data_IF_395354650364
#
_entry.id   IF_395354650364
#
_cell.length_a   1.000
_cell.length_b   1.000
_cell.length_c   1.000
_cell.angle_alpha   90.00
_cell.angle_beta   90.00
_cell.angle_gamma   90.00
#
_symmetry.space_group_name_H-M   'P 1'
#
loop_
_entity.id
_entity.type
_entity.pdbx_description
1 polymer ?
#
# COMPACT_ATOMS: atom_id res chain seq x y z
N UNK A 1 -7.99 -16.43 13.83
CA UNK A 1 -8.52 -15.26 12.41
C UNK A 1 -8.36 -15.51 11.26
N UNK A 2 -8.17 -14.31 10.60
CA UNK A 2 -7.97 -14.76 8.76
C UNK A 2 -7.65 -15.50 8.09
N UNK A 3 -6.40 -16.04 8.40
CA UNK A 3 -5.75 -16.90 8.49
C UNK A 3 -6.11 -18.37 8.77
N UNK A 4 -7.02 -18.87 9.87
CA UNK A 4 -7.35 -19.80 9.79
C UNK A 4 -8.92 -19.91 9.54
N UNK A 5 -9.64 -18.74 9.06
CA UNK A 5 -10.77 -18.82 8.06
C UNK A 5 -10.40 -19.30 6.60
N UNK A 6 -9.36 -19.09 6.33
CA UNK A 6 -8.35 -19.15 4.82
C UNK A 6 -8.58 -20.50 4.93
N UNK A 7 -8.07 -21.73 5.74
CA UNK A 7 -7.56 -22.70 6.01
C UNK A 7 -9.01 -23.72 6.12
N UNK A 8 -9.95 -23.05 6.68
CA UNK A 8 -10.58 -24.03 7.25
C UNK A 8 -11.54 -23.66 5.85
N UNK A 9 -12.31 -22.69 5.53
CA UNK A 9 -12.52 -22.21 3.95
C UNK A 9 -11.96 -23.71 2.86
N UNK A 10 -11.13 -23.97 2.83
CA UNK A 10 -9.85 -24.71 1.92
C UNK A 10 -10.46 -26.09 2.12
N UNK A 11 -10.55 -26.37 3.54
CA UNK A 11 -11.16 -27.86 3.63
C UNK A 11 -12.23 -27.91 3.49
N UNK A 12 -13.32 -26.86 3.78
CA UNK A 12 -14.77 -27.34 3.59
C UNK A 12 -15.10 -27.21 2.39
N UNK A 13 -14.47 -25.90 1.85
CA UNK A 13 -14.79 -25.69 -0.18
C UNK A 13 -13.85 -25.96 -0.62
N UNK A 14 -13.04 -26.90 -1.08
CA UNK A 14 -12.00 -27.04 -1.90
C UNK A 14 -12.11 -26.62 -3.55
N UNK A 15 -13.45 -26.57 -4.05
CA UNK A 15 -13.48 -26.25 -4.79
C UNK A 15 -13.21 -25.10 -5.42
N UNK A 16 -13.69 -23.97 -4.50
CA UNK A 16 -13.82 -22.80 -4.61
C UNK A 16 -12.54 -22.06 -4.00
N UNK A 17 -11.95 -22.50 -2.67
CA UNK A 17 -11.27 -22.18 -1.65
C UNK A 17 -9.86 -22.44 -1.42
N UNK A 18 -9.59 -23.99 -2.82
CA UNK A 18 -8.49 -24.83 -2.58
C UNK A 18 -7.40 -24.25 -3.12
N UNK A 19 -6.03 -23.94 -2.63
CA UNK A 19 -4.49 -24.11 -3.09
C UNK A 19 -4.27 -23.21 -3.94
N UNK A 20 -3.91 -21.94 -4.32
CA UNK A 20 -3.73 -21.46 -5.41
C UNK A 20 -5.09 -21.31 -6.63
N UNK A 21 -6.15 -21.70 -6.25
CA UNK A 21 -7.39 -21.39 -6.71
C UNK A 21 -7.94 -20.19 -6.43
N UNK A 22 -8.28 -19.29 -7.48
CA UNK A 22 -8.74 -17.88 -7.45
C UNK A 22 -9.73 -17.70 -8.65
N UNK A 23 -10.97 -17.98 -8.33
CA UNK A 23 -12.22 -18.28 -9.11
C UNK A 23 -13.13 -17.10 -8.77
N UNK A 24 -13.96 -15.93 -10.04
CA UNK A 24 -14.79 -15.65 -9.50
C UNK A 24 -16.41 -16.07 -8.71
N UNK A 25 -16.47 -15.57 -7.20
CA UNK A 25 -17.72 -16.40 -6.32
C UNK A 25 -18.72 -15.82 -6.38
N UNK A 26 -19.32 -16.78 -6.51
CA UNK A 26 -20.89 -16.74 -6.39
C UNK A 26 -21.37 -15.15 -5.29
N UNK A 27 -22.67 -14.63 -6.24
CA UNK A 27 -23.61 -13.48 -5.39
C UNK A 27 -23.86 -14.08 -3.96
N UNK A 28 -23.62 -13.19 -2.88
CA UNK A 28 -24.44 -14.38 -2.00
C UNK A 28 -23.63 -14.87 -0.91
N UNK A 29 -22.29 -15.45 -1.29
CA UNK A 29 -21.87 -16.71 -0.90
C UNK A 29 -21.99 -16.94 0.69
N UNK A 30 -21.65 -15.69 1.03
CA UNK A 30 -22.44 -15.87 2.97
C UNK A 30 -22.83 -16.58 3.09
N UNK A 31 -24.06 -16.64 2.66
CA UNK A 31 -25.54 -17.51 3.13
C UNK A 31 -25.36 -18.80 2.61
N UNK A 32 -24.66 -19.65 1.22
CA UNK A 32 -24.08 -20.63 0.94
C UNK A 32 -22.85 -21.23 1.88
N UNK A 33 -22.28 -20.50 2.43
CA UNK A 33 -21.32 -20.84 3.84
C UNK A 33 -22.06 -21.06 4.99
N UNK A 34 -23.09 -20.70 5.19
CA UNK A 34 -23.48 -20.43 6.43
C UNK A 34 -24.26 -22.04 6.57
N UNK A 35 -25.24 -21.90 5.61
CA UNK A 35 -25.83 -22.97 5.41
C UNK A 35 -25.18 -24.60 5.22
N UNK A 36 -24.16 -24.59 4.69
CA UNK A 36 -23.12 -25.65 4.11
C UNK A 36 -22.16 -26.14 5.76
N UNK A 37 -21.80 -24.86 6.28
CA UNK A 37 -21.10 -25.36 7.31
C UNK A 37 -21.57 -24.29 9.24
N UNK A 38 -22.99 -24.55 9.07
CA UNK A 38 -23.30 -23.85 10.11
C UNK A 38 -22.71 -23.72 11.62
N UNK A 39 -21.95 -22.82 12.16
CA UNK A 39 -21.49 -22.21 13.36
C UNK A 39 -19.93 -22.68 13.17
N UNK A 40 -19.19 -23.20 12.07
CA UNK A 40 -17.74 -23.43 11.74
C UNK A 40 -17.39 -21.76 11.20
N UNK A 41 -17.79 -20.98 10.92
CA UNK A 41 -17.77 -19.56 10.42
C UNK A 41 -18.57 -19.01 11.29
N UNK A 42 -17.76 -17.90 11.73
CA UNK A 42 -18.42 -16.50 12.24
C UNK A 42 -18.77 -15.15 11.01
N UNK A 43 -19.64 -14.66 11.22
CA UNK A 43 -19.88 -13.78 10.38
C UNK A 43 -19.14 -12.73 10.32
N UNK A 44 -18.55 -12.30 10.86
CA UNK A 44 -17.58 -10.79 11.27
C UNK A 44 -16.43 -11.65 10.21
N UNK A 45 -15.51 -13.09 10.48
CA UNK A 45 -14.21 -13.59 9.84
C UNK A 45 -14.23 -13.56 8.31
N UNK A 46 -15.69 -14.00 8.34
CA UNK A 46 -16.14 -14.61 7.19
C UNK A 46 -16.20 -13.40 6.22
N UNK A 47 -16.95 -12.17 6.70
CA UNK A 47 -16.85 -11.03 6.00
C UNK A 47 -15.51 -10.76 5.67
N UNK A 48 -14.19 -10.37 6.67
CA UNK A 48 -13.16 -9.83 6.70
C UNK A 48 -12.28 -10.36 5.66
N UNK A 49 -12.43 -11.63 5.66
CA UNK A 49 -11.50 -12.46 4.41
C UNK A 49 -12.20 -12.49 3.12
N UNK A 50 -13.35 -12.65 2.88
CA UNK A 50 -14.40 -12.26 1.62
C UNK A 50 -13.84 -10.98 1.09
N UNK A 51 -14.26 -9.80 1.86
CA UNK A 51 -13.72 -8.49 1.44
C UNK A 51 -11.80 -8.50 1.22
N UNK A 52 -10.93 -9.01 1.47
CA UNK A 52 -9.59 -9.08 1.69
C UNK A 52 -9.41 -9.98 -0.19
N UNK A 53 -10.05 -11.04 0.21
CA UNK A 53 -9.99 -11.76 -1.05
C UNK A 53 -10.51 -11.52 -2.50
N UNK A 54 -11.46 -10.92 -2.37
CA UNK A 54 -11.98 -10.18 -3.61
C UNK A 54 -11.47 -9.00 -3.99
N UNK A 55 -10.92 -7.97 -2.95
CA UNK A 55 -10.25 -6.85 -3.58
C UNK A 55 -8.69 -7.21 -3.64
N UNK A 56 -8.09 -8.46 -3.80
CA UNK A 56 -7.13 -8.98 -4.39
C UNK A 56 -6.85 -8.69 -5.42
N UNK A 57 -5.93 -8.46 -5.99
CA UNK A 57 -4.78 -8.51 -7.34
C UNK A 57 -4.95 -10.16 -8.13
N UNK A 58 -4.76 -11.13 -7.63
CA UNK A 58 -5.26 -12.13 -8.04
C UNK A 58 -7.03 -12.18 -8.56
N UNK A 59 -7.69 -11.91 -7.92
CA UNK A 59 -9.28 -12.01 -7.70
C UNK A 59 -9.53 -10.98 -8.97
N UNK A 60 -8.88 -10.01 -9.33
CA UNK A 60 -9.55 -8.78 -10.25
C UNK A 60 -8.58 -9.39 -11.20
N UNK A 61 -7.90 -10.04 -11.62
CA UNK A 61 -7.56 -11.05 -12.18
C UNK A 61 -8.14 -12.35 -12.68
N UNK A 62 -8.85 -12.95 -12.17
CA UNK A 62 -9.83 -14.06 -12.25
C UNK A 62 -11.38 -13.23 -13.21
N UNK A 63 -11.84 -12.36 -12.85
CA UNK A 63 -12.72 -11.31 -13.23
C UNK A 63 -12.59 -11.13 -14.90
N UNK A 64 -11.75 -10.70 -15.05
CA UNK A 64 -11.07 -10.27 -16.44
C UNK A 64 -10.26 -11.34 -17.94
N UNK A 65 -10.30 -12.19 -16.81
CA UNK A 65 -10.22 -13.75 -17.98
C UNK A 65 -10.99 -14.32 -18.83
N UNK A 66 -10.59 -14.59 -20.00
CA UNK A 66 -11.78 -15.00 -20.64
C UNK A 66 -12.56 -16.27 -20.51
N UNK A 67 -13.74 -15.68 -20.89
CA UNK A 67 -14.85 -17.00 -20.41
C UNK A 67 -15.22 -17.08 -18.88
N UNK A 68 -14.74 -16.20 -17.94
CA UNK A 68 -14.77 -16.11 -16.57
C UNK A 68 -16.75 -16.19 -15.88
N UNK A 69 -16.72 -16.89 -15.44
CA UNK A 69 -17.69 -16.88 -14.72
C UNK A 69 -17.81 -17.01 -13.27
N UNK A 70 -18.94 -16.86 -12.59
CA UNK A 70 -18.87 -16.70 -10.84
C UNK A 70 -19.14 -18.45 -10.89
N UNK A 71 -18.48 -18.89 -9.65
CA UNK A 71 -18.56 -20.22 -9.46
C UNK A 71 -18.82 -20.04 -7.61
N UNK A 72 -19.54 -21.15 -7.50
CA UNK A 72 -20.29 -22.07 -6.28
C UNK A 72 -19.50 -22.68 -5.48
N UNK A 73 -19.95 -23.07 -4.24
CA UNK A 73 -18.77 -24.11 -3.36
C UNK A 73 -18.46 -25.27 -3.85
N UNK A 74 -19.33 -25.54 -4.85
CA UNK A 74 -18.86 -26.88 -5.42
C UNK A 74 -18.32 -26.80 -6.94
N UNK A 75 -17.98 -25.55 -7.23
CA UNK A 75 -17.37 -25.33 -8.49
C UNK A 75 -17.83 -25.28 -9.41
N UNK A 76 -19.20 -25.21 -9.37
CA UNK A 76 -20.48 -25.12 -10.73
C UNK A 76 -20.34 -23.54 -10.88
N UNK A 77 -20.62 -23.57 -12.01
CA UNK A 77 -20.62 -22.22 -12.81
C UNK A 77 -21.98 -21.71 -12.29
N UNK A 78 -22.22 -20.20 -12.16
CA UNK A 78 -23.39 -19.81 -11.22
C UNK A 78 -23.34 -18.37 -11.92
N UNK A 79 -23.89 -17.81 -12.88
CA UNK A 79 -24.07 -16.75 -13.39
C UNK A 79 -22.74 -16.06 -14.32
N UNK A 80 -23.21 -15.25 -15.01
CA UNK A 80 -21.96 -14.43 -15.39
C UNK A 80 -21.72 -12.96 -14.72
N UNK A 81 -20.81 -12.74 -15.42
CA UNK A 81 -19.72 -11.22 -15.11
C UNK A 81 -20.11 -10.67 -16.25
N UNK A 82 -21.05 -9.21 -15.72
CA UNK A 82 -21.46 -8.66 -16.52
C UNK A 82 -20.33 -7.76 -16.84
N UNK A 83 -20.03 -7.01 -18.25
CA UNK A 83 -18.75 -6.33 -18.75
C UNK A 83 -18.51 -5.26 -17.60
N UNK A 84 -19.74 -4.29 -17.29
CA UNK A 84 -19.41 -3.15 -16.45
C UNK A 84 -17.87 -3.92 -14.84
N UNK A 85 -18.55 -5.48 -14.47
CA UNK A 85 -17.62 -5.65 -13.68
C UNK A 85 -16.01 -6.14 -14.22
N UNK A 86 -16.23 -6.43 -15.66
CA UNK A 86 -14.69 -6.84 -15.99
C UNK A 86 -14.45 -5.62 -16.24
N UNK A 87 -14.80 -4.68 -16.52
CA UNK A 87 -14.13 -3.45 -17.07
C UNK A 87 -13.54 -2.88 -15.75
N UNK A 88 -14.03 -2.65 -14.95
CA UNK A 88 -14.17 -2.04 -13.45
C UNK A 88 -12.83 -2.77 -12.78
N UNK A 89 -12.73 -3.94 -13.25
CA UNK A 89 -11.39 -4.93 -12.77
C UNK A 89 -10.24 -4.83 -13.22
N UNK A 90 -10.51 -4.58 -14.62
CA UNK A 90 -9.48 -4.32 -15.54
C UNK A 90 -8.73 -2.87 -15.47
N UNK A 91 -9.43 -1.62 -15.38
CA UNK A 91 -9.25 -0.52 -15.18
C UNK A 91 -8.18 -0.39 -13.64
N UNK A 92 -8.79 -0.90 -12.07
CA UNK A 92 -8.34 -1.29 -10.89
C UNK A 92 -6.49 -2.16 -11.30
N UNK A 93 -6.97 -2.93 -12.47
CA UNK A 93 -5.54 -3.79 -12.99
C UNK A 93 -4.30 -2.93 -13.03
N UNK A 94 -4.96 -2.07 -14.28
CA UNK A 94 -4.04 -1.10 -14.90
C UNK A 94 -3.53 0.36 -13.73
N UNK A 95 -4.30 0.62 -13.23
CA UNK A 95 -4.06 1.34 -11.93
C UNK A 95 -2.93 0.80 -10.97
N UNK A 96 -3.10 -0.51 -10.21
CA UNK A 96 -2.30 -0.57 -9.82
C UNK A 96 -0.63 -1.12 -10.02
N UNK A 97 -0.52 -1.75 -11.40
CA UNK A 97 0.52 -1.95 -12.33
C UNK A 97 1.42 -0.43 -12.43
N UNK A 98 0.71 0.65 -12.77
CA UNK A 98 1.12 1.41 -12.82
C UNK A 98 2.03 2.49 -11.71
N UNK A 99 1.13 2.20 -10.39
CA UNK A 99 2.11 2.32 -9.11
C UNK A 99 2.96 1.41 -9.27
N UNK A 100 3.07 0.36 -8.79
CA UNK A 100 4.26 -0.23 -8.50
C UNK A 100 5.29 -0.13 -9.57
N UNK A 101 4.83 -0.07 -10.92
CA UNK A 101 5.92 0.30 -11.99
C UNK A 101 6.36 1.77 -11.34
N UNK A 102 5.85 2.80 -10.99
CA UNK A 102 6.91 4.12 -10.44
C UNK A 102 7.17 3.98 -9.37
N UNK A 103 6.64 2.83 -8.23
CA UNK A 103 7.62 2.76 -7.28
C UNK A 103 8.81 2.02 -7.85
N UNK A 104 9.01 0.86 -8.66
CA UNK A 104 10.15 0.35 -8.63
C UNK A 104 11.12 1.30 -9.65
N UNK A 105 10.67 2.03 -10.85
CA UNK A 105 11.81 3.28 -11.26
C UNK A 105 12.37 3.78 -10.52
N UNK A 106 11.29 4.64 -9.11
CA UNK A 106 12.14 5.68 -8.22
C UNK A 106 12.99 4.84 -7.52
N UNK A 107 12.61 3.64 -6.85
CA UNK A 107 13.47 2.61 -6.08
C UNK A 107 14.91 2.60 -7.17
N UNK A 108 14.73 2.02 -8.76
CA UNK A 108 16.17 2.23 -9.47
C UNK A 108 16.36 3.50 -9.19
N UNK A 109 16.32 4.45 -10.23
CA UNK A 109 16.65 5.95 -9.87
C UNK A 109 17.58 6.49 -8.16
N UNK A 110 16.88 5.89 -7.08
CA UNK A 110 17.69 6.16 -5.69
C UNK A 110 18.73 5.53 -5.53
N UNK A 111 18.92 4.11 -6.04
CA UNK A 111 19.85 3.12 -6.49
C UNK A 111 21.14 3.16 -7.03
N UNK A 112 20.44 4.28 -8.37
CA UNK A 112 21.49 4.81 -9.34
C UNK A 112 22.23 5.76 -8.57
N UNK A 113 21.51 7.05 -8.15
CA UNK A 113 22.01 8.15 -7.36
C UNK A 113 23.03 7.92 -5.96
N UNK A 114 22.80 6.89 -4.96
CA UNK A 114 23.45 6.57 -4.50
C UNK A 114 24.70 5.30 -4.84
N UNK A 115 24.62 4.82 -5.95
CA UNK A 115 25.75 4.29 -6.85
C UNK A 115 26.59 5.38 -7.27
N UNK A 116 26.26 6.31 -7.57
CA UNK A 116 26.85 7.24 -8.08
C UNK A 116 27.83 8.32 -7.11
N UNK A 117 26.94 8.64 -6.13
CA UNK A 117 27.49 9.20 -5.06
C UNK A 117 28.52 8.65 -4.26
N UNK A 118 28.44 7.42 -3.67
CA UNK A 118 29.19 6.33 -3.68
C UNK A 118 31.16 5.52 -4.11
N UNK A 119 30.79 6.20 -5.24
CA UNK A 119 31.74 6.55 -6.38
C UNK A 119 32.34 7.74 -6.43
N UNK A 120 31.62 8.87 -5.78
CA UNK A 120 32.34 10.09 -6.32
C UNK A 120 32.84 10.19 -4.96
N UNK A 121 33.01 9.38 -3.60
CA UNK A 121 33.23 9.59 -1.96
C UNK A 121 34.24 8.63 -1.78
N UNK A 122 34.28 7.64 -3.43
CA UNK A 122 35.55 6.65 -3.37
C UNK A 122 37.12 7.52 -3.71
N UNK A 123 37.89 7.69 -2.65
CA UNK A 123 39.67 8.41 -3.10
C UNK A 123 39.89 7.63 -4.32
N UNK A 124 40.62 8.63 -5.66
CA UNK A 124 41.22 7.95 -6.25
C UNK A 124 42.65 6.72 -6.05
N UNK A 125 41.97 5.56 -6.47
CA UNK A 125 43.21 4.10 -6.09
C UNK A 125 44.14 4.67 -6.91
N UNK A 126 45.41 4.50 -5.89
CA UNK A 126 46.58 5.08 -6.44
C UNK A 126 47.09 3.88 -7.53
N UNK A 127 47.61 4.32 -8.56
CA UNK A 127 47.98 3.40 -9.39
C UNK A 127 49.02 2.38 -8.96
N UNK A 128 48.86 1.19 -8.79
CA UNK A 128 49.42 0.01 -7.97
C UNK A 128 50.55 -0.30 -9.51
N UNK A 129 51.88 -0.50 -9.04
CA UNK A 129 52.57 -1.37 -10.07
C UNK A 129 52.13 -2.41 -10.73
N UNK A 130 51.97 -2.90 -11.46
CA UNK A 130 51.95 -3.99 -11.96
C UNK A 130 52.42 -5.79 -11.69
N UNK A 131 51.76 -6.16 -10.98
CA UNK A 131 52.05 -7.50 -9.99
C UNK A 131 51.45 -8.20 -11.38
N UNK A 132 52.71 -8.54 -12.13
CA UNK A 132 52.06 -9.80 -13.14
C UNK A 132 52.06 -11.30 -12.24
N UNK A 133 50.75 -11.62 -12.98
CA UNK A 133 49.73 -12.68 -11.93
C UNK A 133 50.33 -13.81 -12.41
N UNK A 134 51.37 -14.27 -11.20
CA UNK A 134 52.23 -15.90 -11.45
C UNK A 134 51.30 -16.83 -10.95
N UNK A 135 51.25 -17.69 -11.65
CA UNK A 135 50.46 -19.44 -11.04
C UNK A 135 50.74 -20.49 -10.27
N UNK A 136 49.85 -20.40 -9.44
CA UNK A 136 50.32 -21.82 -8.03
C UNK A 136 50.97 -21.22 -6.79
N UNK A 137 50.32 -22.04 -5.40
CA UNK A 137 49.73 -23.00 -5.28
C UNK A 137 49.73 -22.81 -3.42
N UNK A 138 48.99 -24.02 -3.22
CA UNK A 138 47.75 -24.04 -1.60
C UNK A 138 48.92 -24.16 -0.31
N UNK A 139 48.73 -23.57 0.99
CA UNK A 139 49.02 -24.01 2.15
C UNK A 139 48.53 -23.53 3.18
N UNK A 140 47.95 -24.48 3.87
CA UNK A 140 47.17 -24.90 5.01
C UNK A 140 47.74 -24.29 6.02
N UNK A 141 46.39 -24.07 7.00
CA UNK A 141 46.53 -24.38 8.37
C UNK A 141 46.93 -22.18 9.14
N UNK A 142 46.15 -22.18 9.75
CA UNK A 142 45.05 -22.88 10.76
C UNK A 142 44.71 -21.99 12.07
N UNK A 143 43.58 -22.46 12.67
CA UNK A 143 43.51 -22.10 14.48
C UNK A 143 43.19 -20.43 14.82
N UNK A 144 42.18 -20.38 15.32
CA UNK A 144 41.94 -18.90 16.06
C UNK A 144 40.59 -18.88 16.69
N UNK A 145 39.84 -19.69 17.22
CA UNK A 145 38.93 -18.72 18.66
C UNK A 145 38.02 -17.98 18.30
N UNK A 146 37.06 -18.22 18.11
CA UNK A 146 35.68 -17.72 18.79
C UNK A 146 35.49 -16.25 19.67
N UNK A 147 33.97 -16.13 20.35
CA UNK A 147 33.42 -15.26 19.94
C UNK A 147 33.02 -14.08 21.30
N UNK A 148 32.81 -12.98 21.58
CA UNK A 148 32.23 -12.71 22.87
C UNK A 148 31.72 -11.04 22.17
N UNK A 149 31.02 -10.29 23.01
CA UNK A 149 29.77 -10.18 23.97
C UNK A 149 29.02 -9.27 23.65
N UNK A 150 27.71 -9.42 24.16
CA UNK A 150 26.41 -8.70 23.97
C UNK A 150 26.63 -7.56 25.02
N UNK A 151 26.62 -6.76 25.64
CA UNK A 151 25.37 -5.84 26.23
C UNK A 151 25.67 -4.12 26.52
N UNK A 152 25.01 -3.36 27.16
CA UNK A 152 23.87 -2.48 26.58
C UNK A 152 23.78 -0.98 26.69
N UNK A 153 22.45 -0.20 26.57
CA UNK A 153 22.53 1.54 26.71
C UNK A 153 23.34 1.47 28.16
N UNK A 154 23.02 3.35 28.24
CA UNK A 154 22.76 4.23 29.29
C UNK A 154 21.36 4.87 28.83
N UNK A 155 20.34 5.12 29.72
CA UNK A 155 19.50 6.22 29.88
C UNK A 155 19.86 7.26 30.19
N UNK A 156 18.76 8.37 29.46
CA UNK A 156 18.93 9.43 30.12
C UNK A 156 17.57 10.18 29.76
N UNK A 157 17.39 10.30 31.12
CA UNK A 157 16.21 10.89 31.70
C UNK A 157 16.36 12.40 32.23
N UNK A 158 16.21 12.87 31.31
CA UNK A 158 16.20 14.19 32.29
C UNK A 158 14.24 15.10 31.84
N UNK A 159 13.74 15.32 33.13
CA UNK A 159 12.72 15.99 32.95
C UNK A 159 12.53 17.53 33.04
N UNK A 160 12.34 17.99 32.19
CA UNK A 160 12.00 19.21 32.87
C UNK A 160 10.49 19.66 32.41
N UNK A 161 9.94 19.76 33.89
CA UNK A 161 8.39 20.53 33.98
C UNK A 161 8.62 21.96 33.89
N UNK A 162 8.10 22.63 32.43
CA UNK A 162 7.96 24.19 33.08
C UNK A 162 6.08 24.22 32.20
N UNK A 163 5.03 24.13 33.47
CA UNK A 163 4.06 25.10 33.29
C UNK A 163 3.73 26.33 32.47
N UNK A 164 3.57 27.14 31.92
CA UNK A 164 2.88 28.29 31.49
C UNK A 164 1.99 27.96 30.62
N UNK A 165 0.58 28.09 31.05
CA UNK A 165 -0.47 28.86 30.84
C UNK A 165 0.04 30.37 31.79
N UNK A 166 -0.41 31.34 30.97
CA UNK A 166 -1.85 32.16 30.59
C UNK A 166 -1.90 32.66 30.03
N UNK A 167 -3.21 33.40 29.54
CA UNK A 167 -4.51 34.14 29.15
C UNK A 167 -5.00 33.74 27.97
N UNK A 168 -5.91 32.74 27.86
CA UNK A 168 -7.22 33.23 26.83
C UNK A 168 -7.73 35.13 27.08
N UNK A 169 -7.01 35.72 26.14
CA UNK A 169 -8.12 36.83 25.83
C UNK A 169 -8.82 35.89 25.01
N UNK A 170 -10.20 36.60 25.31
CA UNK A 170 -11.29 35.83 24.05
C UNK A 170 -10.93 36.45 22.79
N UNK A 171 -10.77 35.42 22.22
CA UNK A 171 -10.69 35.52 20.61
C UNK A 171 -12.01 36.36 20.02
N UNK A 172 -11.99 37.38 19.99
CA UNK A 172 -12.97 37.75 19.25
C UNK A 172 -13.70 36.41 17.88
N UNK A 173 -15.44 36.46 18.40
CA UNK A 173 -15.72 35.44 17.90
C UNK A 173 -15.58 35.72 15.89
N UNK A 174 -14.95 35.00 15.59
CA UNK A 174 -15.37 34.80 13.96
C UNK A 174 -16.19 35.24 13.27
N UNK A 175 -15.88 36.25 12.48
CA UNK A 175 -17.75 36.73 11.81
C UNK A 175 -18.22 35.54 10.83
N UNK A 176 -19.31 35.03 10.79
CA UNK A 176 -19.47 33.53 10.27
C UNK A 176 -18.97 33.42 8.31
N UNK A 177 -18.42 34.76 8.04
CA UNK A 177 -17.90 34.93 6.88
C UNK A 177 -16.76 34.40 6.88
N UNK A 178 -15.60 34.74 8.25
CA UNK A 178 -13.76 34.15 8.50
C UNK A 178 -14.26 32.76 8.81
N UNK A 179 -15.27 32.12 9.28
CA UNK A 179 -15.32 30.63 9.72
C UNK A 179 -15.77 30.05 8.93
N UNK A 180 -16.58 30.59 7.37
CA UNK A 180 -16.77 30.32 6.35
C UNK A 180 -15.56 30.08 5.36
N UNK A 181 -14.37 30.67 5.46
CA UNK A 181 -13.34 30.68 5.02
C UNK A 181 -12.22 29.61 5.43
N UNK A 182 -12.56 29.88 6.39
CA UNK A 182 -11.64 28.75 7.60
C UNK A 182 -11.62 27.65 6.68
N UNK A 183 -13.10 26.96 7.17
CA UNK A 183 -13.96 25.79 6.56
C UNK A 183 -13.29 25.63 5.43
N UNK A 184 -13.53 26.28 4.23
CA UNK A 184 -12.78 26.19 3.34
C UNK A 184 -11.29 25.70 2.52
N UNK A 185 -11.04 26.56 3.59
CA UNK A 185 -9.08 26.43 3.54
C UNK A 185 -9.08 24.93 3.92
N UNK A 186 -9.67 24.71 5.09
CA UNK A 186 -9.83 23.30 5.66
C UNK A 186 -9.97 22.41 4.59
N UNK A 187 -10.91 22.56 4.04
CA UNK A 187 -11.72 21.40 2.85
C UNK A 187 -10.32 21.17 1.62
N UNK A 188 -9.91 22.61 1.45
CA UNK A 188 -8.87 22.63 0.36
C UNK A 188 -7.54 21.87 1.22
N UNK A 189 -7.16 21.97 2.01
CA UNK A 189 -6.27 21.11 2.74
C UNK A 189 -6.68 20.00 2.87
N UNK A 190 -7.89 19.15 2.95
CA UNK A 190 -8.05 17.71 2.72
C UNK A 190 -7.47 17.22 1.65
N UNK A 191 -8.42 17.74 0.84
CA UNK A 191 -8.38 17.70 -0.79
C UNK A 191 -6.73 17.67 -1.26
N UNK A 192 -6.01 18.52 -1.08
CA UNK A 192 -4.68 18.18 -1.39
C UNK A 192 -3.90 17.40 -0.77
N UNK A 193 -4.04 17.03 0.78
CA UNK A 193 -3.64 16.11 1.33
C UNK A 193 -3.50 14.59 0.67
N UNK A 194 -5.16 13.93 0.33
CA UNK A 194 -6.07 12.93 -0.06
C UNK A 194 -5.06 12.88 -1.38
N UNK A 195 -4.93 14.32 -2.16
CA UNK A 195 -4.47 13.98 -3.58
C UNK A 195 -3.24 13.61 -3.24
N UNK A 196 -2.27 13.84 -2.88
CA UNK A 196 -0.90 13.84 -2.39
C UNK A 196 -0.95 12.02 -1.68
N UNK A 197 -1.30 12.03 -1.15
CA UNK A 197 -1.64 10.30 -0.92
C UNK A 197 -2.45 9.53 -1.56
N UNK A 198 -3.12 10.43 -2.76
CA UNK A 198 -3.55 8.82 -3.60
C UNK A 198 -2.98 8.71 -4.85
N UNK A 199 -2.85 7.70 -5.20
CA UNK A 199 -1.80 7.14 -6.60
C UNK A 199 -2.64 7.57 -7.66
N UNK A 200 -4.10 8.17 -7.54
CA UNK A 200 -4.56 8.71 -9.45
C UNK A 200 -3.73 9.72 -9.70
N UNK A 201 -4.40 9.35 -11.46
CA UNK A 201 -3.97 10.15 -12.17
C UNK A 201 -5.15 11.64 -11.92
N UNK A 202 -4.66 12.73 -12.15
CA UNK A 202 -5.01 13.75 -12.07
C UNK A 202 -6.88 13.91 -12.52
N UNK A 203 -7.26 12.96 -13.83
CA UNK A 203 -8.45 13.90 -14.30
C UNK A 203 -9.09 12.14 -13.48
N UNK A 204 -8.43 11.18 -13.23
CA UNK A 204 -9.08 10.09 -12.18
C UNK A 204 -9.43 10.89 -11.07
N UNK A 205 -8.68 11.34 -10.44
CA UNK A 205 -8.88 11.77 -8.92
C UNK A 205 -9.94 13.20 -8.89
N UNK A 206 -9.65 14.03 -10.11
CA UNK A 206 -11.01 15.06 -10.47
C UNK A 206 -12.38 14.16 -10.28
N UNK A 207 -12.42 13.42 -11.76
CA UNK A 207 -13.74 12.45 -11.97
C UNK A 207 -14.03 11.63 -10.69
N UNK A 208 -13.75 11.31 -9.73
CA UNK A 208 -13.99 10.59 -8.37
C UNK A 208 -14.56 11.58 -7.34
N UNK A 209 -13.95 12.72 -7.18
CA UNK A 209 -14.65 14.10 -6.60
C UNK A 209 -15.69 14.75 -7.33
N UNK A 210 -15.84 14.01 -8.41
CA UNK A 210 -17.04 14.70 -9.10
C UNK A 210 -16.44 16.25 -9.70
N UNK A 211 -15.25 16.61 -9.76
CA UNK A 211 -14.96 17.99 -10.30
C UNK A 211 -14.18 17.88 -11.71
N UNK A 212 -14.35 18.58 -12.62
CA UNK A 212 -13.53 18.82 -13.47
C UNK A 212 -12.08 19.19 -13.66
N UNK A 213 -11.32 18.32 -14.29
CA UNK A 213 -9.92 18.33 -13.90
C UNK A 213 -8.83 19.80 -13.81
N UNK A 214 -9.44 20.80 -14.51
CA UNK A 214 -9.32 22.26 -14.29
C UNK A 214 -9.91 22.91 -13.26
N UNK A 215 -10.75 22.43 -12.44
CA UNK A 215 -11.19 22.90 -11.43
C UNK A 215 -10.30 22.21 -10.13
N UNK A 216 -10.17 21.26 -10.34
CA UNK A 216 -8.97 20.44 -9.46
C UNK A 216 -7.79 20.89 -9.33
N UNK A 217 -6.94 21.46 -10.29
CA UNK A 217 -6.14 21.60 -10.47
C UNK A 217 -5.85 23.26 -9.92
N UNK A 218 -6.98 23.92 -9.98
CA UNK A 218 -6.98 25.25 -9.68
C UNK A 218 -7.25 25.39 -8.10
N UNK A 219 -7.62 24.12 -7.78
CA UNK A 219 -8.12 23.82 -5.49
C UNK A 219 -6.42 23.50 -5.28
N UNK A 220 -5.83 22.46 -5.92
CA UNK A 220 -4.65 22.67 -5.50
C UNK A 220 -3.40 23.00 -5.68
N UNK A 221 -3.31 23.85 -6.86
CA UNK A 221 -3.01 25.13 -6.84
C UNK A 221 -3.05 26.38 -5.73
N UNK A 222 -4.14 26.90 -5.30
CA UNK A 222 -4.57 27.72 -3.88
C UNK A 222 -4.14 26.70 -3.08
N UNK A 223 -4.40 25.27 -2.52
CA UNK A 223 -4.35 24.41 -1.54
C UNK A 223 -2.65 24.88 -0.99
N UNK A 224 -1.75 24.37 -2.13
CA UNK A 224 -0.26 24.57 -1.71
C UNK A 224 0.24 25.68 -1.87
N UNK A 225 -0.35 27.01 -2.31
CA UNK A 225 -0.28 28.49 -1.46
C UNK A 225 -0.39 28.81 -0.04
N UNK A 226 -1.91 28.00 0.20
CA UNK A 226 -2.00 28.37 1.43
C UNK A 226 -1.09 27.74 2.53
N UNK A 227 -0.58 26.04 2.45
CA UNK A 227 -0.01 25.74 2.66
C UNK A 227 1.70 26.47 3.22
N UNK A 228 2.35 27.14 2.26
CA UNK A 228 3.68 28.16 2.26
C UNK A 228 3.02 29.48 2.94
N UNK A 229 1.96 29.27 3.13
CA UNK A 229 1.82 31.35 3.73
C UNK A 229 1.77 30.95 5.91
N UNK A 230 1.84 29.58 5.88
CA UNK A 230 1.35 29.40 6.98
C UNK A 230 2.89 29.38 8.04
#
# INVERSE_FOLDING_TARGET
>A
GVADTARLLAEHFPALFGAGVIKPIKLRIQADIHQRAPGVFTKKALSIFLQRHTTGTAYLRALVAAGATRIDLDGQPVGEITAEHRDAAGVELERRRAIVEAKKHAGREAARASRHDARALRPPRPPQPGVQRGPGRPGDAGSGASPRSRKPLPDRKLARAHEQEPAHAPALPLTPEQAAEAEARQQRALLLRSFEQSPLSNANFAALKGLSEGTLDALLTLARQERGSR
#
